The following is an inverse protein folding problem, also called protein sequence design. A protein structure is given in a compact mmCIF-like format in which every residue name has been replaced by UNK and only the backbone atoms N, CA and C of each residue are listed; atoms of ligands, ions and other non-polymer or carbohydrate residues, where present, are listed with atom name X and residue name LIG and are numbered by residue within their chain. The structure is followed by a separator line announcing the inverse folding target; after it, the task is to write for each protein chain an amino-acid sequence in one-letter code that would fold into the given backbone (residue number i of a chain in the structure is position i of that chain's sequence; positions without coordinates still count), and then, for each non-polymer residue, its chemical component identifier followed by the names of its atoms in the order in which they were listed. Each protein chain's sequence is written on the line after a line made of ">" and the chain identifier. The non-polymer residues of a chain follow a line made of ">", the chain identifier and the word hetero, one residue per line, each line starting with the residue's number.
data_IF_212251292025
#
_entry.id   IF_212251292025
#
_cell.length_a   1.000
_cell.length_b   1.000
_cell.length_c   1.000
_cell.angle_alpha   90.00
_cell.angle_beta   90.00
_cell.angle_gamma   90.00
#
_symmetry.space_group_name_H-M   'P 1'
#
loop_
_entity.id
_entity.type
_entity.pdbx_description
1 polymer ?
#
# COMPACT_ATOMS: atom_id res chain seq x y z
N UNK A 1 -12.56 14.10 71.45
CA UNK A 1 -12.90 14.08 69.76
C UNK A 1 -11.77 13.91 69.00
N UNK A 2 -11.18 12.56 68.39
CA UNK A 2 -9.93 12.06 67.83
C UNK A 2 -10.24 11.47 66.95
N UNK A 3 -11.39 10.86 66.24
CA UNK A 3 -12.09 9.46 65.84
C UNK A 3 -12.51 9.74 64.02
N UNK A 4 -12.35 11.01 63.66
CA UNK A 4 -12.68 11.35 62.26
C UNK A 4 -11.59 11.86 61.01
N UNK A 5 -10.09 11.96 61.66
CA UNK A 5 -9.17 11.98 60.39
C UNK A 5 -8.59 11.08 59.90
N UNK A 6 -8.61 9.62 60.18
CA UNK A 6 -8.17 8.57 59.62
C UNK A 6 -8.74 7.82 58.34
N UNK A 7 -10.20 8.02 58.29
CA UNK A 7 -11.19 7.78 57.31
C UNK A 7 -10.31 8.26 56.18
N UNK A 8 -10.73 9.87 56.16
CA UNK A 8 -10.36 10.62 54.90
C UNK A 8 -9.47 10.82 53.73
N UNK A 9 -7.96 10.26 54.64
CA UNK A 9 -6.51 9.93 53.97
C UNK A 9 -6.09 8.10 53.17
N UNK A 10 -7.30 7.48 53.84
CA UNK A 10 -7.44 5.84 53.27
C UNK A 10 -8.07 5.86 51.97
N UNK A 11 -9.35 6.67 51.99
CA UNK A 11 -10.20 6.59 50.59
C UNK A 11 -9.54 7.37 49.74
N UNK A 12 -8.48 8.75 50.69
CA UNK A 12 -8.18 9.40 49.07
C UNK A 12 -6.61 9.03 48.22
N UNK A 13 -6.01 8.32 49.49
CA UNK A 13 -4.86 7.22 48.72
C UNK A 13 -5.68 6.23 48.12
N UNK A 14 -6.78 5.78 48.13
CA UNK A 14 -7.26 4.20 47.39
C UNK A 14 -8.18 5.08 45.91
N UNK A 15 -8.35 5.98 46.36
CA UNK A 15 -8.71 6.51 45.04
C UNK A 15 -7.86 7.67 44.23
N UNK A 16 -6.51 7.47 44.67
CA UNK A 16 -5.50 7.96 44.13
C UNK A 16 -4.45 7.03 43.14
N UNK A 17 -4.75 5.60 44.05
CA UNK A 17 -4.28 4.49 43.40
C UNK A 17 -5.10 3.79 42.19
N UNK A 18 -6.24 4.23 42.60
CA UNK A 18 -7.13 3.82 41.52
C UNK A 18 -7.73 4.36 40.45
N UNK A 19 -7.44 5.73 40.65
CA UNK A 19 -6.93 6.73 39.36
C UNK A 19 -5.99 6.95 38.10
N UNK A 20 -5.15 6.52 39.25
CA UNK A 20 -3.61 6.14 38.57
C UNK A 20 -3.82 4.77 37.53
N UNK A 21 -4.00 3.67 38.11
CA UNK A 21 -4.09 2.66 37.68
C UNK A 21 -5.14 2.21 36.00
N UNK A 22 -6.45 3.63 36.69
CA UNK A 22 -7.60 3.38 35.46
C UNK A 22 -6.82 4.08 34.35
N UNK A 23 -5.89 5.17 34.54
CA UNK A 23 -5.41 6.00 33.74
C UNK A 23 -4.30 5.51 32.63
N UNK A 24 -3.44 4.33 33.36
CA UNK A 24 -2.40 3.65 32.68
C UNK A 24 -3.07 2.84 31.53
N UNK A 25 -4.36 2.57 31.92
CA UNK A 25 -5.65 1.45 30.87
C UNK A 25 -5.54 2.00 29.88
N UNK A 26 -5.81 3.24 30.04
CA UNK A 26 -6.61 4.04 28.73
C UNK A 26 -5.93 4.35 27.73
N UNK A 27 -4.80 4.30 27.51
CA UNK A 27 -3.70 4.69 26.27
C UNK A 27 -3.01 3.18 25.51
N UNK A 28 -3.84 2.03 25.46
CA UNK A 28 -3.43 0.99 24.67
C UNK A 28 -4.96 1.00 24.10
N UNK A 29 -5.42 1.68 23.39
CA UNK A 29 -6.64 1.84 22.07
C UNK A 29 -6.00 2.22 21.19
N UNK A 30 -6.11 1.19 20.00
CA UNK A 30 -6.23 1.42 18.28
C UNK A 30 -4.59 1.67 17.88
N UNK A 31 -3.99 0.49 17.50
CA UNK A 31 -3.04 0.63 16.20
C UNK A 31 -4.18 -0.07 15.39
N UNK A 32 -4.98 1.07 14.27
CA UNK A 32 -5.58 0.47 12.95
C UNK A 32 -4.58 0.63 12.33
N UNK A 33 -4.21 -0.40 11.43
CA UNK A 33 -2.95 -0.17 10.45
C UNK A 33 -4.12 -0.49 8.88
N UNK A 34 -4.86 1.01 8.63
CA UNK A 34 -5.49 0.72 7.51
C UNK A 34 -4.27 0.37 6.17
N UNK A 35 -5.18 -0.89 5.81
CA UNK A 35 -4.79 -1.83 4.61
C UNK A 35 -4.72 -1.13 3.06
N UNK A 36 -5.42 -0.42 3.41
CA UNK A 36 -6.45 0.59 1.65
C UNK A 36 -5.86 1.49 1.30
N UNK A 37 -4.18 1.54 1.53
CA UNK A 37 -3.83 2.94 1.31
C UNK A 37 -3.46 2.62 0.20
N UNK A 38 -3.33 3.39 -1.34
CA UNK A 38 -2.84 3.30 -2.07
C UNK A 38 -1.65 3.60 -1.55
N UNK A 39 -0.33 2.45 -1.81
CA UNK A 39 0.91 2.40 -1.47
C UNK A 39 1.42 3.99 -2.29
N UNK A 40 2.11 4.59 -1.72
CA UNK A 40 2.91 5.31 -2.26
C UNK A 40 3.12 4.71 -3.86
N UNK A 41 3.78 5.45 -4.77
CA UNK A 41 4.55 4.25 -5.80
C UNK A 41 5.97 4.22 -5.18
N UNK A 42 6.33 2.94 -5.73
CA UNK A 42 7.02 2.61 -4.43
C UNK A 42 8.46 2.78 -5.57
N UNK A 43 8.96 4.05 -5.12
CA UNK A 43 10.25 4.76 -6.03
C UNK A 43 11.55 3.73 -6.04
N UNK A 44 11.16 2.19 -6.38
CA UNK A 44 12.07 1.47 -6.37
C UNK A 44 11.79 0.99 -7.89
N UNK A 45 12.79 1.12 -8.89
CA UNK A 45 12.59 0.90 -9.89
C UNK A 45 11.77 -0.92 -10.72
N UNK A 46 11.29 -1.19 -10.12
CA UNK A 46 9.89 -2.23 -10.37
C UNK A 46 8.90 -2.75 -10.54
N UNK A 47 8.59 -3.65 -10.97
CA UNK A 47 7.51 -4.18 -11.53
C UNK A 47 5.78 -3.86 -10.50
N UNK A 48 5.07 -2.63 -11.06
CA UNK A 48 3.60 -2.46 -10.70
C UNK A 48 2.72 -2.95 -11.81
N UNK A 49 1.95 -3.86 -11.10
CA UNK A 49 0.81 -4.29 -11.54
C UNK A 49 -0.33 -3.70 -11.89
N UNK A 50 -0.87 -3.96 -12.97
CA UNK A 50 -2.43 -3.33 -13.21
C UNK A 50 -3.42 -3.97 -12.92
N UNK A 51 -4.14 -2.91 -11.96
CA UNK A 51 -5.33 -3.65 -10.89
C UNK A 51 -6.73 -3.18 -12.17
N UNK A 52 -7.66 -3.86 -11.87
CA UNK A 52 -9.09 -3.08 -11.93
C UNK A 52 -10.34 -2.70 -11.30
N UNK A 53 -10.75 -1.62 -11.92
CA UNK A 53 -11.45 -1.68 -13.54
C UNK A 53 -10.18 -0.77 -14.13
N UNK A 54 -10.05 -1.10 -15.28
CA UNK A 54 -9.07 -0.58 -16.02
C UNK A 54 -8.91 0.94 -16.58
N UNK A 55 -8.62 2.23 -16.37
CA UNK A 55 -8.81 3.33 -16.60
C UNK A 55 -9.44 3.17 -18.08
N UNK A 56 -10.34 4.12 -18.43
CA UNK A 56 -10.87 4.51 -19.70
C UNK A 56 -10.48 5.82 -20.36
N UNK A 57 -9.81 6.98 -19.62
CA UNK A 57 -9.41 8.04 -19.94
C UNK A 57 -8.15 8.27 -18.81
N UNK A 58 -7.10 8.72 -19.96
CA UNK A 58 -5.87 9.13 -19.32
C UNK A 58 -5.42 10.55 -19.64
N UNK A 59 -4.35 11.06 -18.47
CA UNK A 59 -4.33 12.32 -19.16
C UNK A 59 -2.97 12.41 -20.42
N UNK A 60 -2.51 13.50 -21.05
CA UNK A 60 -1.61 13.37 -22.31
C UNK A 60 -0.22 13.30 -21.78
N UNK A 61 0.13 13.35 -20.42
CA UNK A 61 1.30 13.60 -19.90
C UNK A 61 2.50 12.17 -20.43
N UNK A 62 3.31 12.75 -20.45
CA UNK A 62 4.75 12.02 -20.93
C UNK A 62 5.73 11.41 -20.16
N UNK A 63 5.18 10.57 -19.40
CA UNK A 63 6.53 10.06 -18.37
C UNK A 63 6.21 8.27 -18.19
N UNK A 64 7.20 7.85 -19.25
CA UNK A 64 7.25 6.66 -20.18
C UNK A 64 7.35 5.67 -19.09
N UNK A 65 6.58 4.23 -19.30
CA UNK A 65 7.09 3.33 -18.85
C UNK A 65 7.05 2.04 -19.49
N UNK A 66 7.41 0.86 -19.27
CA UNK A 66 7.44 -0.53 -20.01
C UNK A 66 6.22 -1.23 -19.78
N UNK A 67 5.74 -1.21 -20.49
CA UNK A 67 4.24 -2.05 -20.29
C UNK A 67 4.47 -3.95 -20.56
N UNK A 68 4.41 -4.91 -19.88
CA UNK A 68 4.99 -6.22 -20.12
C UNK A 68 3.04 -6.56 -20.42
N UNK A 69 2.90 -7.13 -21.54
CA UNK A 69 1.89 -7.49 -22.25
C UNK A 69 1.76 -9.08 -22.72
N UNK A 70 0.78 -9.68 -21.71
CA UNK A 70 0.41 -11.10 -21.88
C UNK A 70 0.23 -11.63 -23.53
N UNK A 71 0.82 -12.04 -24.38
CA UNK A 71 0.50 -12.42 -25.18
C UNK A 71 -0.74 -13.59 -25.49
N UNK A 72 -0.62 -14.29 -24.51
CA UNK A 72 -1.71 -15.65 -24.31
C UNK A 72 -0.95 -16.60 -24.90
N UNK A 73 -0.23 -16.45 -25.47
CA UNK A 73 0.92 -17.76 -26.07
C UNK A 73 1.12 -18.73 -24.79
N UNK A 74 0.79 -20.41 -24.78
CA UNK A 74 1.46 -21.38 -24.19
C UNK A 74 1.83 -22.38 -24.49
N UNK A 75 3.15 -22.72 -24.46
CA UNK A 75 3.56 -23.42 -25.23
C UNK A 75 4.18 -24.94 -23.75
N UNK A 76 4.68 -26.00 -24.85
CA UNK A 76 5.25 -27.06 -24.19
C UNK A 76 6.65 -27.00 -24.19
N UNK A 77 7.24 -26.89 -25.37
CA UNK A 77 8.73 -26.39 -25.81
C UNK A 77 8.81 -25.40 -25.67
N UNK A 78 10.41 -24.60 -25.83
CA UNK A 78 10.83 -23.92 -25.61
C UNK A 78 11.45 -23.20 -27.20
N UNK A 79 11.63 -22.32 -28.00
CA UNK A 79 11.19 -20.91 -27.13
C UNK A 79 9.69 -20.93 -27.34
N UNK A 80 9.32 -19.94 -25.87
CA UNK A 80 8.05 -19.64 -26.02
C UNK A 80 7.68 -18.09 -25.82
N UNK A 81 6.97 -17.46 -27.02
CA UNK A 81 7.22 -15.93 -26.75
C UNK A 81 5.56 -15.73 -25.67
N UNK A 82 5.81 -15.78 -24.79
CA UNK A 82 4.48 -15.60 -23.62
C UNK A 82 4.20 -14.41 -23.12
N UNK A 83 5.28 -13.32 -23.63
CA UNK A 83 4.96 -12.23 -22.94
C UNK A 83 5.96 -11.22 -24.06
N UNK A 84 5.66 -10.33 -24.09
CA UNK A 84 5.93 -8.66 -25.08
C UNK A 84 5.98 -7.56 -24.63
N UNK A 85 6.86 -6.63 -24.32
CA UNK A 85 7.63 -5.45 -23.62
C UNK A 85 6.66 -4.24 -24.64
N UNK A 86 6.91 -3.41 -24.34
CA UNK A 86 6.00 -2.17 -25.35
C UNK A 86 6.74 -0.96 -24.62
N UNK A 87 6.57 -0.17 -24.97
CA UNK A 87 6.55 1.74 -24.17
C UNK A 87 5.76 2.01 -24.21
N UNK A 88 5.22 2.94 -23.58
CA UNK A 88 3.34 3.91 -23.40
C UNK A 88 3.79 4.91 -22.48
N UNK A 89 3.47 5.71 -23.08
CA UNK A 89 3.45 7.27 -22.80
C UNK A 89 3.38 7.65 -21.33
N UNK A 90 3.00 7.10 -20.49
CA UNK A 90 2.76 6.59 -19.26
C UNK A 90 1.72 5.63 -18.45
N UNK A 91 1.84 5.51 -17.08
CA UNK A 91 1.60 4.57 -16.70
C UNK A 91 -0.15 4.05 -16.65
N UNK A 92 -1.10 4.99 -16.52
CA UNK A 92 -2.31 5.44 -17.02
C UNK A 92 -2.66 4.56 -18.92
N UNK A 93 -2.04 4.79 -19.67
CA UNK A 93 -1.95 4.60 -21.00
C UNK A 93 -1.62 3.00 -21.24
N UNK A 94 -0.63 2.24 -20.10
CA UNK A 94 -0.13 1.36 -20.35
C UNK A 94 -1.41 0.38 -19.57
N UNK A 95 -1.57 0.86 -18.62
CA UNK A 95 -2.97 -0.09 -17.80
C UNK A 95 -4.43 -0.04 -18.20
N UNK A 96 -4.62 1.15 -18.88
CA UNK A 96 -5.55 0.73 -20.16
C UNK A 96 -5.84 0.25 -21.24
N UNK A 97 -4.62 -0.80 -21.42
CA UNK A 97 -4.70 -1.39 -22.30
C UNK A 97 -4.92 -3.25 -21.38
N UNK A 98 -5.77 -3.59 -21.79
CA UNK A 98 -6.34 -4.94 -20.87
C UNK A 98 -5.74 -5.67 -21.02
N UNK A 99 -4.73 -5.95 -21.77
CA UNK A 99 -3.19 -7.40 -21.95
C UNK A 99 -2.21 -6.55 -21.62
N UNK A 100 -1.98 -5.62 -20.70
CA UNK A 100 -0.82 -4.93 -19.86
C UNK A 100 -1.42 -5.65 -18.81
N UNK A 101 -0.22 -6.45 -18.11
CA UNK A 101 -0.42 -7.08 -16.75
C UNK A 101 0.25 -6.27 -15.98
N UNK A 102 1.20 -5.00 -16.35
CA UNK A 102 1.90 -4.37 -15.66
C UNK A 102 2.79 -3.39 -16.27
N UNK A 103 3.62 -2.53 -15.77
CA UNK A 103 4.36 -1.98 -16.09
C UNK A 103 5.60 -1.56 -15.14
N UNK A 104 6.94 -1.33 -15.63
CA UNK A 104 8.07 -0.45 -15.11
C UNK A 104 8.45 0.72 -15.94
N UNK A 105 8.53 1.50 -14.27
CA UNK A 105 9.20 2.63 -14.95
C UNK A 105 9.91 3.01 -15.93
N UNK A 106 10.79 4.11 -16.54
CA UNK A 106 11.29 3.83 -18.06
C UNK A 106 10.78 3.34 -19.12
N UNK A 107 11.66 3.68 -20.47
CA UNK A 107 10.64 3.34 -21.56
C UNK A 107 11.73 1.61 -21.91
N UNK A 108 11.29 0.85 -22.18
CA UNK A 108 11.19 -0.58 -22.72
C UNK A 108 12.52 -0.80 -23.46
N UNK A 109 13.76 0.37 -23.64
CA UNK A 109 15.22 -0.04 -23.67
C UNK A 109 15.97 0.34 -22.85
N UNK A 110 15.23 0.97 -21.46
CA UNK A 110 15.54 0.80 -20.36
C UNK A 110 16.06 0.01 -19.32
N UNK A 111 14.32 -1.09 -19.88
CA UNK A 111 14.22 -2.14 -19.49
C UNK A 111 15.29 -3.30 -19.07
N UNK A 112 15.91 -3.57 -17.96
CA UNK A 112 16.61 -4.81 -17.64
C UNK A 112 18.09 -4.92 -17.89
N UNK A 113 18.24 -3.17 -17.73
CA UNK A 113 19.98 -2.81 -17.65
C UNK A 113 20.37 -2.47 -16.39
#
# INVERSE_FOLDING_TARGET
>A
MALLNGCNNRRSRLALFSISLITLFAISACTSTPKDAPSPPDMQGGFTQCESPRPQMCTREYRPVCGHIDTGIRCVTAPCPSERHQTYGNACGACADEKVIGYEVGDCASYGK
#
